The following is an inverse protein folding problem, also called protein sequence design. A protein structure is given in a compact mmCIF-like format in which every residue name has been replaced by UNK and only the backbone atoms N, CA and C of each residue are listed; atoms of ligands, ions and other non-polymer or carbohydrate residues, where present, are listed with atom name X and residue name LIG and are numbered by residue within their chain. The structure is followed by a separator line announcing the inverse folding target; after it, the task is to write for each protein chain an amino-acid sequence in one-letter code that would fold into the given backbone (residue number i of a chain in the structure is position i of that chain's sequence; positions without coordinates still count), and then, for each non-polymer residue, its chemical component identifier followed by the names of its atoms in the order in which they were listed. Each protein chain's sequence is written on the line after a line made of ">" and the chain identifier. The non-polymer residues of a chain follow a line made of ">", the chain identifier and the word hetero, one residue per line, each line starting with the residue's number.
data_IF_017160545063
#
_entry.id   IF_017160545063
#
_cell.length_a   1.000
_cell.length_b   1.000
_cell.length_c   1.000
_cell.angle_alpha   90.00
_cell.angle_beta   90.00
_cell.angle_gamma   90.00
#
_symmetry.space_group_name_H-M   'P 1'
#
loop_
_entity.id
_entity.type
_entity.pdbx_description
1 polymer ?
#
# COMPACT_ATOMS: atom_id res chain seq x y z
N UNK A 1 -6.12 9.12 22.81
CA UNK A 1 -6.04 7.73 22.79
C UNK A 1 -5.03 6.40 21.97
N UNK A 2 -5.56 6.28 20.83
CA UNK A 2 -4.90 5.98 20.13
C UNK A 2 -3.42 6.05 19.35
N UNK A 3 -2.73 7.51 19.24
CA UNK A 3 -1.44 8.28 19.27
C UNK A 3 -0.57 7.18 20.64
N UNK A 4 -1.37 7.93 21.96
CA UNK A 4 -1.17 7.84 23.33
C UNK A 4 -0.77 6.30 22.96
N UNK A 5 -1.70 5.22 22.82
CA UNK A 5 -1.28 4.12 22.63
C UNK A 5 -0.05 3.51 22.22
N UNK A 6 -0.24 3.68 21.20
CA UNK A 6 0.89 3.73 20.17
C UNK A 6 2.33 4.06 20.46
N UNK A 7 2.37 5.56 21.00
CA UNK A 7 3.27 5.82 21.65
C UNK A 7 4.17 5.07 22.54
N UNK A 8 3.37 4.68 23.38
CA UNK A 8 3.54 4.21 24.99
C UNK A 8 3.58 2.65 24.49
N UNK A 9 3.25 1.96 23.29
CA UNK A 9 3.36 0.13 22.61
C UNK A 9 2.40 -0.08 23.83
N UNK A 10 1.45 0.32 24.05
CA UNK A 10 0.28 -0.42 24.64
C UNK A 10 -0.72 -0.84 23.87
N UNK A 11 -1.20 -2.39 24.47
CA UNK A 11 -2.33 -3.10 24.06
C UNK A 11 -3.87 -2.93 24.12
N UNK A 12 -4.43 -2.43 22.93
CA UNK A 12 -5.79 -1.69 23.21
C UNK A 12 -6.81 -2.79 23.53
N UNK A 13 -6.59 -4.12 23.78
CA UNK A 13 -7.51 -5.34 24.19
C UNK A 13 -7.67 -5.67 22.64
N UNK A 14 -8.33 -7.00 22.76
CA UNK A 14 -8.51 -7.77 21.37
C UNK A 14 -10.11 -6.80 20.66
N UNK A 15 -10.82 -7.23 21.80
CA UNK A 15 -12.51 -6.60 21.59
C UNK A 15 -12.62 -5.50 20.81
N UNK A 16 -11.41 -4.16 21.38
CA UNK A 16 -11.29 -2.84 21.26
C UNK A 16 -10.69 -3.14 19.76
N UNK A 17 -9.20 -3.55 19.47
CA UNK A 17 -8.98 -3.93 18.19
C UNK A 17 -10.06 -4.31 17.26
N UNK A 18 -10.36 -5.11 17.34
CA UNK A 18 -11.37 -5.90 16.46
C UNK A 18 -12.43 -4.87 16.12
N UNK A 19 -12.90 -4.09 16.77
CA UNK A 19 -14.21 -2.68 16.49
C UNK A 19 -13.48 -1.74 15.58
N UNK A 20 -12.14 -1.22 15.97
CA UNK A 20 -11.12 -0.63 15.04
C UNK A 20 -11.10 -1.01 13.84
N UNK A 21 -10.45 -2.43 13.86
CA UNK A 21 -10.35 -2.98 12.68
C UNK A 21 -11.42 -3.28 11.42
N UNK A 22 -12.68 -3.34 12.06
CA UNK A 22 -14.26 -3.45 11.36
C UNK A 22 -14.27 -1.67 10.75
N UNK A 23 -14.23 -0.83 12.22
CA UNK A 23 -14.34 0.45 11.24
C UNK A 23 -13.23 1.09 9.81
N UNK A 24 -12.09 0.24 10.46
CA UNK A 24 -10.87 0.68 9.43
C UNK A 24 -11.64 0.16 8.00
N UNK A 25 -11.82 -1.00 8.09
CA UNK A 25 -12.20 -1.99 6.68
C UNK A 25 -13.10 -1.23 5.76
N UNK A 26 -14.08 -1.22 6.62
CA UNK A 26 -15.19 0.31 6.07
C UNK A 26 -14.84 1.84 5.28
N UNK A 27 -13.46 1.84 5.63
CA UNK A 27 -13.00 2.62 5.46
C UNK A 27 -12.03 2.69 4.30
N UNK A 28 -11.15 1.43 4.21
CA UNK A 28 -10.97 1.02 2.64
C UNK A 28 -11.59 0.72 2.02
N UNK A 29 -12.74 0.23 1.95
CA UNK A 29 -13.82 -0.28 0.85
C UNK A 29 -14.64 1.09 0.69
N UNK A 30 -14.77 2.71 1.69
CA UNK A 30 -15.16 3.77 1.33
C UNK A 30 -14.70 4.79 0.40
N UNK A 31 -13.02 4.89 0.98
CA UNK A 31 -11.66 5.53 0.51
C UNK A 31 -11.90 7.09 1.50
N UNK A 32 -11.34 8.14 0.91
CA UNK A 32 -11.11 9.39 1.74
C UNK A 32 -11.80 10.23 0.45
N UNK A 33 -12.35 10.07 -0.67
CA UNK A 33 -12.57 11.19 -1.77
C UNK A 33 -14.18 11.47 -0.97
N UNK A 34 -13.93 12.84 -1.17
CA UNK A 34 -15.40 13.51 -0.64
C UNK A 34 -16.75 12.96 -0.97
N UNK A 35 -17.09 12.84 -2.49
CA UNK A 35 -17.80 12.20 -2.90
C UNK A 35 -18.41 11.21 -2.34
N UNK A 36 -17.35 9.89 -2.70
CA UNK A 36 -17.95 8.84 -2.18
C UNK A 36 -18.30 8.19 -0.32
N UNK A 37 -17.38 9.65 0.18
CA UNK A 37 -17.54 9.96 2.00
C UNK A 37 -19.49 10.49 1.68
N UNK A 38 -19.77 11.16 1.38
CA UNK A 38 -20.64 12.06 1.48
C UNK A 38 -21.99 10.87 0.91
N UNK A 39 -21.98 10.05 0.05
CA UNK A 39 -22.70 8.96 -0.59
C UNK A 39 -22.81 8.18 0.17
N UNK A 40 -21.81 7.56 1.09
CA UNK A 40 -21.81 6.69 2.07
C UNK A 40 -22.47 7.28 3.36
N UNK A 41 -22.47 8.51 3.83
CA UNK A 41 -22.96 8.81 4.83
C UNK A 41 -24.74 9.64 4.56
N UNK A 42 -25.12 9.74 4.16
CA UNK A 42 -26.46 10.33 3.26
C UNK A 42 -27.18 9.05 3.06
N UNK A 43 -26.40 8.18 2.54
CA UNK A 43 -27.50 6.62 2.04
C UNK A 43 -26.98 5.46 2.83
N UNK A 44 -25.89 5.37 3.80
CA UNK A 44 -25.60 4.08 4.23
C UNK A 44 -25.55 2.74 3.31
N UNK A 45 -25.30 3.22 1.80
CA UNK A 45 -25.50 2.31 0.91
C UNK A 45 -23.77 1.94 -0.10
N UNK A 46 -23.05 1.15 0.49
CA UNK A 46 -21.89 0.77 -0.56
C UNK A 46 -22.18 0.34 -2.08
N UNK A 47 -22.96 0.07 -2.38
CA UNK A 47 -23.67 -0.09 -3.98
C UNK A 47 -23.26 1.28 -4.38
N UNK A 48 -24.21 2.37 -3.78
CA UNK A 48 -23.89 3.60 -4.52
C UNK A 48 -23.48 4.41 -4.34
N UNK A 49 -22.12 4.33 -3.35
CA UNK A 49 -20.72 4.29 -3.18
C UNK A 49 -19.61 3.95 -4.45
N UNK A 50 -19.74 2.47 -4.59
CA UNK A 50 -19.23 2.02 -5.38
C UNK A 50 -19.30 2.90 -7.05
N UNK A 51 -20.83 2.94 -7.23
CA UNK A 51 -21.35 3.51 -8.49
C UNK A 51 -20.64 4.93 -8.07
N UNK A 52 -20.63 5.95 -7.31
CA UNK A 52 -19.61 7.24 -7.51
C UNK A 52 -18.02 6.85 -7.93
N UNK A 53 -17.44 6.07 -6.96
CA UNK A 53 -16.32 5.86 -7.12
C UNK A 53 -15.97 5.79 -8.92
N UNK A 54 -16.85 4.47 -9.31
CA UNK A 54 -16.54 3.99 -10.61
C UNK A 54 -16.86 5.56 -11.51
N UNK A 55 -17.41 6.62 -11.51
CA UNK A 55 -17.17 7.78 -11.69
C UNK A 55 -16.19 8.28 -11.48
N UNK A 56 -15.42 8.76 -10.75
CA UNK A 56 -14.76 9.08 -10.07
C UNK A 56 -13.01 8.76 -11.09
N UNK A 57 -13.37 7.26 -10.99
CA UNK A 57 -12.28 6.08 -12.01
C UNK A 57 -12.53 6.58 -13.42
N UNK A 58 -13.93 6.83 -14.04
CA UNK A 58 -13.92 7.08 -15.23
C UNK A 58 -12.87 8.54 -15.67
N UNK A 59 -13.46 9.74 -14.84
CA UNK A 59 -12.92 11.11 -14.51
C UNK A 59 -11.31 10.47 -14.59
N UNK A 60 -10.67 10.01 -13.81
CA UNK A 60 -9.39 9.87 -14.23
C UNK A 60 -8.56 9.30 -15.04
N UNK A 61 -9.48 8.10 -15.89
CA UNK A 61 -8.97 8.08 -17.05
C UNK A 61 -9.08 8.73 -18.45
N UNK A 62 -10.24 9.92 -18.11
CA UNK A 62 -10.26 10.68 -19.23
C UNK A 62 -9.10 11.89 -18.99
N UNK A 63 -8.84 12.44 -17.68
CA UNK A 63 -7.84 13.08 -17.15
C UNK A 63 -6.78 12.60 -18.07
N UNK A 64 -6.13 11.70 -17.31
CA UNK A 64 -4.52 11.02 -18.21
C UNK A 64 -4.96 11.27 -19.58
N UNK A 65 -5.84 11.10 -20.48
CA UNK A 65 -5.65 11.15 -21.88
C UNK A 65 -5.67 12.39 -22.40
N UNK A 66 -5.70 13.47 -21.31
CA UNK A 66 -4.97 14.90 -21.46
C UNK A 66 -3.46 15.31 -21.15
N UNK A 67 -2.90 14.25 -19.89
CA UNK A 67 -1.53 14.00 -19.89
C UNK A 67 -0.39 13.45 -20.92
N UNK A 68 -1.43 12.00 -21.39
CA UNK A 68 -0.57 11.41 -22.34
C UNK A 68 -1.62 11.05 -23.27
N UNK A 69 -1.87 11.45 -24.33
CA UNK A 69 -2.65 11.05 -25.78
C UNK A 69 -2.88 9.71 -26.34
N UNK A 70 -1.53 9.27 -25.85
CA UNK A 70 -1.50 7.90 -26.63
C UNK A 70 -1.69 6.70 -25.54
N UNK A 71 -2.54 7.02 -24.61
CA UNK A 71 -3.73 6.16 -23.58
C UNK A 71 -2.65 5.30 -22.77
N UNK A 72 -1.07 5.50 -22.55
CA UNK A 72 -0.29 4.64 -21.86
C UNK A 72 -0.23 5.16 -20.22
N UNK A 73 -0.73 6.31 -20.13
CA UNK A 73 -0.76 6.59 -18.49
C UNK A 73 -2.54 6.09 -18.22
N UNK A 74 -3.56 5.83 -18.51
CA UNK A 74 -4.79 5.08 -18.63
C UNK A 74 -4.46 3.71 -18.12
N UNK A 75 -3.90 3.28 -19.13
CA UNK A 75 -3.49 1.40 -19.36
C UNK A 75 -2.67 1.02 -17.75
N UNK A 76 -1.50 1.85 -17.54
CA UNK A 76 -0.77 1.62 -16.46
C UNK A 76 -0.99 1.85 -15.42
N UNK A 77 -2.61 3.03 -15.22
CA UNK A 77 -3.01 3.37 -13.87
C UNK A 77 -4.17 1.90 -13.69
N UNK A 78 -5.15 1.86 -14.96
CA UNK A 78 -5.90 0.49 -14.71
C UNK A 78 -4.95 -0.75 -14.13
N UNK A 79 -4.00 -0.70 -14.26
CA UNK A 79 -3.48 -2.25 -14.38
C UNK A 79 -2.60 -2.26 -13.15
N UNK A 80 -2.84 -1.23 -12.08
CA UNK A 80 -2.16 -0.82 -11.19
C UNK A 80 -2.28 -1.64 -9.63
N UNK A 81 -4.06 -2.69 -9.72
CA UNK A 81 -4.12 -3.75 -8.40
C UNK A 81 -3.44 -5.10 -9.95
N UNK A 82 -3.48 -5.09 -10.74
CA UNK A 82 -2.80 -6.29 -11.13
C UNK A 82 -1.60 -6.29 -10.76
N UNK A 83 -0.97 -5.50 -11.10
CA UNK A 83 0.74 -5.76 -11.30
C UNK A 83 1.40 -5.76 -9.61
N UNK A 84 0.29 -5.34 -8.77
CA UNK A 84 0.80 -5.59 -7.28
C UNK A 84 0.58 -6.81 -7.12
N UNK A 85 -0.51 -7.50 -7.11
CA UNK A 85 -1.47 -9.08 -7.33
C UNK A 85 -0.02 -9.86 -7.64
N UNK A 86 0.78 -9.40 -8.66
CA UNK A 86 1.64 -10.27 -9.42
C UNK A 86 3.05 -10.52 -8.45
N UNK A 87 3.08 -9.93 -7.18
CA UNK A 87 3.99 -9.20 -6.09
C UNK A 87 5.77 -9.52 -6.62
N UNK A 88 5.76 -8.74 -7.79
CA UNK A 88 6.67 -8.67 -8.76
C UNK A 88 7.64 -7.92 -7.62
N UNK A 89 8.84 -7.72 -7.93
CA UNK A 89 10.11 -6.47 -7.30
C UNK A 89 10.03 -5.34 -7.91
N UNK A 90 8.99 -5.24 -9.17
CA UNK A 90 8.89 -3.79 -9.65
C UNK A 90 7.46 -3.88 -10.46
N UNK A 91 6.66 -2.71 -10.46
CA UNK A 91 6.05 -2.42 -11.95
C UNK A 91 6.39 -2.81 -13.23
N UNK A 92 6.07 -3.53 -13.74
CA UNK A 92 6.45 -4.26 -15.26
C UNK A 92 5.57 -3.54 -16.46
N UNK A 93 6.44 -2.53 -17.09
CA UNK A 93 5.64 -1.84 -18.07
C UNK A 93 5.16 -2.84 -19.09
N UNK A 94 6.62 -3.32 -19.75
CA UNK A 94 5.99 -4.32 -20.73
C UNK A 94 4.92 -5.54 -20.44
N UNK A 95 4.37 -6.04 -19.61
CA UNK A 95 3.65 -6.87 -19.26
C UNK A 95 2.19 -5.90 -19.41
N UNK A 96 1.68 -4.61 -19.10
CA UNK A 96 0.60 -3.60 -19.58
C UNK A 96 0.61 -3.11 -20.96
N UNK A 97 1.91 -2.39 -21.20
CA UNK A 97 1.84 -2.24 -22.70
C UNK A 97 2.99 -3.10 -23.51
N UNK A 98 3.29 -3.70 -24.68
CA UNK A 98 3.54 -4.45 -25.43
C UNK A 98 4.86 -3.64 -26.03
N UNK A 99 6.14 -3.88 -25.98
CA UNK A 99 7.23 -3.28 -26.26
C UNK A 99 7.63 -2.10 -25.78
N UNK A 100 6.70 -1.68 -25.43
CA UNK A 100 6.96 -0.17 -23.65
C UNK A 100 8.51 -0.73 -22.90
N UNK A 101 9.31 0.11 -22.78
CA UNK A 101 10.03 0.44 -21.68
C UNK A 101 10.08 1.16 -20.71
N UNK A 102 10.49 0.61 -19.43
CA UNK A 102 10.26 1.24 -18.29
C UNK A 102 10.79 2.98 -18.68
N UNK A 103 12.08 3.10 -18.88
CA UNK A 103 12.58 4.55 -19.23
C UNK A 103 11.91 5.37 -19.98
N UNK A 104 10.94 4.68 -20.80
CA UNK A 104 10.22 5.47 -21.98
C UNK A 104 9.08 5.81 -21.16
N UNK A 105 8.66 5.94 -20.28
CA UNK A 105 7.40 5.81 -19.38
C UNK A 105 7.86 7.10 -18.31
N UNK A 106 8.84 6.87 -18.11
CA UNK A 106 8.89 8.10 -16.93
C UNK A 106 8.80 9.55 -16.76
N UNK A 107 8.73 10.20 -17.51
CA UNK A 107 7.82 11.10 -17.42
C UNK A 107 6.68 11.27 -17.90
N UNK A 108 5.16 10.41 -17.78
CA UNK A 108 3.79 9.62 -17.68
C UNK A 108 3.95 9.67 -15.91
N UNK A 109 4.63 8.56 -15.60
CA UNK A 109 4.87 8.28 -14.05
C UNK A 109 4.84 9.16 -13.56
N UNK A 110 6.06 10.72 -13.72
CA UNK A 110 5.98 11.58 -12.75
C UNK A 110 4.97 12.49 -13.05
N UNK A 111 3.89 12.73 -14.15
CA UNK A 111 2.94 13.52 -14.14
C UNK A 111 2.05 12.83 -13.87
N UNK A 112 1.85 11.35 -13.37
CA UNK A 112 0.99 11.28 -12.70
C UNK A 112 0.57 10.74 -11.25
N UNK A 113 2.12 10.80 -10.40
CA UNK A 113 2.47 11.18 -9.48
C UNK A 113 2.09 12.69 -9.33
N UNK A 114 2.57 13.68 -9.82
CA UNK A 114 2.59 14.86 -9.72
C UNK A 114 0.40 14.99 -9.78
N UNK A 115 -0.05 14.43 -10.38
CA UNK A 115 -1.34 14.82 -10.19
C UNK A 115 -2.02 13.89 -8.97
N UNK A 116 -1.64 13.33 -8.22
CA UNK A 116 -1.93 12.99 -6.55
C UNK A 116 -2.75 11.96 -6.67
N UNK A 117 -3.02 11.19 -7.77
CA UNK A 117 -3.55 9.89 -8.03
C UNK A 117 -3.25 8.83 -7.73
N UNK A 118 -2.08 8.61 -7.78
CA UNK A 118 -0.96 7.75 -7.45
C UNK A 118 0.07 7.62 -6.11
N UNK A 119 0.56 6.98 -5.83
CA UNK A 119 1.71 7.03 -4.86
C UNK A 119 2.75 6.04 -5.23
N UNK A 120 4.34 6.77 -5.14
CA UNK A 120 5.35 5.81 -5.91
C UNK A 120 6.41 5.01 -4.44
N UNK A 121 6.37 3.93 -4.55
CA UNK A 121 7.74 3.71 -3.40
C UNK A 121 9.01 2.75 -4.89
N UNK A 122 9.68 3.94 -4.67
CA UNK A 122 11.31 3.46 -5.18
C UNK A 122 12.30 2.09 -4.69
N UNK A 123 12.77 1.66 -5.17
CA UNK A 123 13.83 0.53 -5.13
C UNK A 123 15.09 1.18 -4.49
N UNK A 124 15.62 1.10 -2.67
CA UNK A 124 16.61 1.76 -2.43
C UNK A 124 18.32 0.63 -2.80
N UNK A 125 18.64 1.52 -3.67
CA UNK A 125 20.05 0.38 -3.84
C UNK A 125 20.73 0.37 -2.67
N UNK A 126 21.00 1.52 -1.70
CA UNK A 126 21.63 1.15 -0.27
C UNK A 126 21.00 1.54 0.58
N UNK A 127 20.14 0.76 1.43
CA UNK A 127 19.76 1.34 2.69
C UNK A 127 20.57 2.37 3.36
N UNK A 128 20.38 3.83 3.86
CA UNK A 128 20.99 4.67 4.63
C UNK A 128 20.19 6.04 4.94
N UNK A 129 20.52 6.50 5.63
CA UNK A 129 19.34 7.96 6.19
C UNK A 129 19.43 8.81 4.45
N UNK A 130 20.18 8.87 4.01
CA UNK A 130 19.98 9.54 2.19
C UNK A 130 19.39 8.67 1.21
N UNK A 131 18.61 8.35 1.82
CA UNK A 131 17.64 6.93 0.68
C UNK A 131 17.58 7.16 -0.47
N UNK A 132 17.09 9.22 -0.59
CA UNK A 132 16.90 9.85 -1.65
C UNK A 132 18.04 10.34 -2.84
N UNK A 133 19.43 9.46 -2.26
CA UNK A 133 20.82 9.65 -3.14
C UNK A 133 20.71 8.18 -3.85
N UNK A 134 20.09 7.66 -3.38
CA UNK A 134 20.50 5.99 -3.71
C UNK A 134 18.99 5.20 -4.30
N UNK A 135 17.94 6.17 -4.53
CA UNK A 135 16.72 5.68 -5.33
C UNK A 135 17.03 5.56 -6.35
N UNK A 136 16.67 4.09 -7.46
CA UNK A 136 16.69 3.84 -8.40
C UNK A 136 14.96 4.09 -8.87
N UNK A 137 14.78 5.27 -9.41
CA UNK A 137 14.02 5.83 -10.63
C UNK A 137 13.30 4.96 -11.48
N UNK A 138 13.92 4.15 -12.01
CA UNK A 138 13.53 2.72 -12.88
C UNK A 138 13.28 1.52 -11.96
N UNK A 139 12.89 1.65 -11.03
CA UNK A 139 12.30 0.75 -10.41
C UNK A 139 11.69 0.97 -8.94
N UNK A 140 10.64 1.34 -9.58
CA UNK A 140 8.75 1.49 -8.57
C UNK A 140 8.23 0.40 -8.23
N UNK A 141 7.25 0.32 -7.40
CA UNK A 141 5.55 0.48 -7.55
C UNK A 141 4.82 1.37 -7.00
N UNK A 142 3.48 1.04 -7.78
CA UNK A 142 2.53 2.02 -8.00
C UNK A 142 1.40 1.63 -6.86
N UNK A 143 0.97 2.58 -6.36
CA UNK A 143 -0.16 2.08 -4.88
C UNK A 143 -1.12 3.76 -5.67
N UNK A 144 -2.71 3.25 -5.78
CA UNK A 144 -3.30 4.45 -5.49
C UNK A 144 -3.41 5.17 -4.22
N UNK A 145 -3.45 6.75 -4.54
CA UNK A 145 -3.64 7.38 -3.73
C UNK A 145 -5.04 7.62 -2.71
N UNK A 146 -6.31 6.60 -3.30
CA UNK A 146 -7.03 6.39 -2.27
C UNK A 146 -7.35 5.35 -2.58
N UNK A 147 -7.49 4.05 -1.25
CA UNK A 147 -8.16 2.99 -1.24
C UNK A 147 -9.20 2.93 -1.33
N UNK A 148 -10.23 3.47 -1.40
CA UNK A 148 -11.53 2.80 -1.42
C UNK A 148 -11.79 2.98 -3.44
N UNK A 149 -10.75 4.09 -4.23
CA UNK A 149 -10.77 4.21 -5.47
C UNK A 149 -9.91 2.49 -5.56
N UNK A 150 -8.38 2.02 -4.85
CA UNK A 150 -8.23 1.07 -5.23
C UNK A 150 -9.22 -0.43 -5.05
N UNK A 151 -9.89 -0.01 -3.92
CA UNK A 151 -10.74 -1.66 -4.31
C UNK A 151 -11.66 -1.56 -5.08
N UNK A 152 -12.47 -0.40 -5.82
CA UNK A 152 -13.40 -0.44 -6.80
C UNK A 152 -12.63 -0.82 -8.09
N UNK A 153 -11.34 -0.52 -8.41
CA UNK A 153 -10.06 -0.29 -9.51
C UNK A 153 -9.97 -2.12 -9.56
N UNK A 154 -9.51 -2.39 -8.39
CA UNK A 154 -9.24 -3.72 -8.82
C UNK A 154 -10.40 -4.93 -9.05
N UNK A 155 -11.78 -4.65 -8.75
CA UNK A 155 -12.91 -5.48 -9.13
C UNK A 155 -13.80 -5.33 -10.03
N UNK A 156 -13.08 -3.45 -11.31
CA UNK A 156 -13.88 -2.82 -12.13
C UNK A 156 -14.88 -3.82 -13.16
N UNK A 157 -13.92 -5.09 -13.14
CA UNK A 157 -14.93 -6.14 -14.16
C UNK A 157 -15.85 -6.93 -13.94
N UNK A 158 -16.77 -6.21 -12.53
CA UNK A 158 -17.81 -7.36 -11.68
C UNK A 158 -18.43 -5.98 -11.72
N UNK A 159 -20.40 -6.25 -11.18
CA UNK A 159 -21.24 -5.49 -10.88
C UNK A 159 -20.63 -5.41 -9.42
N UNK A 160 -21.54 -4.33 -8.35
CA UNK A 160 -21.53 -4.35 -7.33
C UNK A 160 -22.06 -5.51 -6.61
N UNK A 161 -23.50 -5.95 -7.35
CA UNK A 161 -24.34 -6.56 -6.76
C UNK A 161 -22.91 -8.46 -6.47
N UNK A 162 -22.39 -8.72 -7.43
CA UNK A 162 -21.01 -9.79 -7.46
C UNK A 162 -20.11 -9.26 -6.60
N UNK A 163 -19.90 -8.14 -5.83
CA UNK A 163 -18.78 -7.80 -5.14
C UNK A 163 -18.40 -8.35 -4.16
N UNK A 164 -18.00 -9.67 -3.74
CA UNK A 164 -18.05 -10.76 -3.13
C UNK A 164 -16.77 -9.76 -1.87
N UNK A 165 -16.16 -9.18 -2.35
CA UNK A 165 -14.94 -8.60 -1.84
C UNK A 165 -15.33 -7.68 -0.37
N UNK A 166 -16.41 -6.80 -0.56
CA UNK A 166 -17.56 -5.94 0.26
C UNK A 166 -17.42 -6.75 1.56
N UNK A 167 -18.37 -7.85 1.18
CA UNK A 167 -18.68 -8.48 2.25
C UNK A 167 -17.48 -9.71 3.24
N UNK A 168 -15.94 -9.82 2.15
CA UNK A 168 -15.26 -10.41 2.84
C UNK A 168 -14.20 -9.49 3.82
N UNK A 169 -14.10 -8.13 3.21
CA UNK A 169 -13.71 -7.09 4.22
C UNK A 169 -14.53 -6.71 5.16
N UNK A 170 -15.55 -6.79 5.13
CA UNK A 170 -16.55 -6.47 6.34
C UNK A 170 -16.19 -7.87 7.53
N UNK A 171 -16.22 -9.38 6.89
CA UNK A 171 -16.40 -10.40 7.91
C UNK A 171 -15.45 -10.85 8.18
N UNK A 172 -13.70 -10.65 8.27
CA UNK A 172 -12.72 -10.96 8.95
C UNK A 172 -12.18 -12.34 8.48
N UNK A 173 -13.34 -12.63 7.06
CA UNK A 173 -12.74 -14.26 6.36
C UNK A 173 -11.53 -13.28 4.67
N UNK A 174 -10.89 -12.31 5.07
CA UNK A 174 -9.72 -12.66 3.64
C UNK A 174 -8.91 -13.38 4.22
N UNK A 175 -8.81 -14.20 2.46
CA UNK A 175 -8.08 -14.99 2.16
C UNK A 175 -6.80 -14.41 2.04
N UNK A 176 -5.56 -15.01 2.07
CA UNK A 176 -3.74 -14.56 2.00
C UNK A 176 -3.64 -13.82 0.57
N UNK A 177 -4.74 -14.12 -0.27
CA UNK A 177 -4.44 -12.92 -1.81
C UNK A 177 -4.79 -11.85 -1.66
N UNK A 178 -5.42 -11.08 -0.57
CA UNK A 178 -5.78 -9.73 -0.43
C UNK A 178 -4.55 -8.84 -0.08
N UNK A 179 -3.75 -9.36 0.21
CA UNK A 179 -2.58 -8.44 1.01
C UNK A 179 -2.74 -7.44 0.20
N UNK A 180 -2.46 -7.14 -1.11
CA UNK A 180 -2.63 -6.08 -2.02
C UNK A 180 -3.13 -4.80 -1.86
N UNK A 181 -4.16 -5.23 -0.54
CA UNK A 181 -5.32 -4.08 -0.31
C UNK A 181 -4.48 -3.31 0.83
N UNK A 182 -4.12 -4.07 1.72
CA UNK A 182 -3.47 -3.87 2.99
C UNK A 182 -2.12 -3.08 2.58
N UNK A 183 -1.16 -3.40 1.46
CA UNK A 183 0.38 -2.86 1.29
C UNK A 183 -0.46 -1.65 0.44
N UNK A 184 -1.72 -1.08 -0.45
CA UNK A 184 -2.15 0.06 -1.05
C UNK A 184 -2.66 0.92 -0.16
N UNK A 185 -2.98 0.48 1.45
CA UNK A 185 -3.26 1.62 2.41
C UNK A 185 -2.29 2.12 3.33
N UNK A 186 -1.33 0.99 3.40
CA UNK A 186 -0.04 1.20 4.20
C UNK A 186 0.59 2.45 3.30
N UNK A 187 1.08 2.33 1.85
CA UNK A 187 1.25 3.02 1.48
C UNK A 187 0.48 4.76 1.16
N UNK A 188 -0.54 4.71 1.40
CA UNK A 188 -1.37 5.48 0.91
C UNK A 188 -1.11 6.26 2.58
N UNK A 189 -1.45 5.58 3.73
CA UNK A 189 -1.36 6.83 4.60
C UNK A 189 0.30 6.97 5.30
N UNK A 190 1.30 6.40 5.02
CA UNK A 190 2.67 6.13 4.65
C UNK A 190 3.08 7.80 4.33
N UNK A 191 2.33 7.87 2.92
CA UNK A 191 2.89 9.04 2.37
C UNK A 191 2.42 10.42 3.01
N UNK A 192 0.84 10.04 3.05
CA UNK A 192 0.11 11.01 4.10
C UNK A 192 0.32 12.08 5.13
N UNK A 193 1.50 10.68 6.08
CA UNK A 193 1.86 10.99 7.09
C UNK A 193 3.56 11.80 6.65
N UNK A 194 3.70 12.14 5.54
CA UNK A 194 4.67 13.05 4.85
C UNK A 194 5.65 11.90 4.83
N UNK A 195 5.92 10.82 4.55
CA UNK A 195 7.31 9.94 4.53
C UNK A 195 7.35 9.86 2.51
N UNK A 196 8.12 9.82 1.92
CA UNK A 196 8.70 9.57 1.21
C UNK A 196 9.09 7.67 1.12
N UNK A 197 8.62 7.11 0.35
CA UNK A 197 8.26 5.59 0.20
C UNK A 197 9.57 5.37 -0.41
N UNK A 198 9.98 4.36 0.50
CA UNK A 198 11.24 3.13 -0.35
C UNK A 198 10.84 1.85 -0.12
N UNK A 199 11.33 1.03 -0.98
CA UNK A 199 11.55 -0.65 -0.81
C UNK A 199 12.80 -1.04 -0.91
N UNK A 200 13.34 -2.29 -0.58
CA UNK A 200 14.37 -2.81 -0.85
C UNK A 200 14.44 -4.35 -1.00
N UNK A 201 14.96 -5.14 -1.75
CA UNK A 201 15.05 -6.58 -2.14
C UNK A 201 16.24 -6.84 -2.18
N UNK A 202 16.73 -7.97 -1.94
CA UNK A 202 18.40 -8.72 -1.60
C UNK A 202 18.05 -9.91 -1.27
N UNK A 203 19.41 -10.92 -1.93
CA UNK A 203 19.20 -12.48 -2.39
C UNK A 203 18.85 -12.63 -1.06
N UNK A 204 17.95 -14.40 -1.11
CA UNK A 204 17.83 -15.09 -0.03
C UNK A 204 19.06 -16.66 -0.01
N UNK A 205 20.25 -16.11 0.37
CA UNK A 205 21.31 -17.41 0.32
C UNK A 205 20.76 -18.71 0.48
N UNK A 206 21.36 -19.09 -0.93
CA UNK A 206 20.87 -20.90 -1.30
C UNK A 206 19.73 -20.94 -1.97
N UNK A 207 19.14 -19.88 -2.44
CA UNK A 207 17.67 -19.88 -3.42
C UNK A 207 17.63 -18.85 -4.44
N UNK A 208 16.74 -19.21 -5.11
CA UNK A 208 16.58 -18.18 -6.32
C UNK A 208 16.28 -17.16 -6.19
N UNK A 209 14.95 -16.63 -4.66
CA UNK A 209 13.94 -16.21 -4.12
C UNK A 209 15.06 -14.70 -3.79
N UNK A 210 14.35 -13.99 -3.67
CA UNK A 210 14.42 -12.50 -2.86
C UNK A 210 14.34 -12.23 -1.61
N UNK A 211 14.60 -11.83 -0.89
CA UNK A 211 13.76 -10.94 0.31
C UNK A 211 13.28 -9.89 -0.11
N UNK A 212 12.09 -8.99 0.15
CA UNK A 212 11.85 -8.00 0.33
C UNK A 212 11.23 -7.49 1.35
N UNK A 213 11.74 -6.11 1.68
CA UNK A 213 10.63 -5.14 2.57
C UNK A 213 9.88 -4.62 1.92
N UNK A 214 8.75 -4.37 2.51
CA UNK A 214 7.53 -3.56 1.62
C UNK A 214 7.85 -2.13 2.10
N UNK A 215 7.61 -1.91 2.98
CA UNK A 215 8.39 -0.15 2.90
C UNK A 215 9.54 0.14 3.72
N UNK A 216 9.73 1.12 3.46
CA UNK A 216 11.29 2.03 4.67
C UNK A 216 11.29 2.95 4.34
N UNK A 217 11.28 3.79 5.63
CA UNK A 217 11.06 4.90 6.28
C UNK A 217 12.38 5.72 7.17
N UNK A 218 12.97 7.02 6.75
CA UNK A 218 13.46 7.55 7.41
C UNK A 218 13.35 7.81 8.57
N UNK A 219 13.68 7.55 10.18
CA UNK A 219 13.66 8.17 11.66
C UNK A 219 14.97 8.71 12.13
N UNK A 220 14.30 10.10 12.20
CA UNK A 220 16.39 10.56 12.41
C UNK A 220 17.36 10.04 11.94
N UNK A 221 18.10 9.51 12.68
CA UNK A 221 19.50 9.01 11.66
C UNK A 221 19.29 7.47 11.32
N UNK A 222 18.51 7.17 11.07
CA UNK A 222 17.77 5.31 11.19
C UNK A 222 17.14 5.41 10.34
N UNK A 223 17.02 3.68 9.97
CA UNK A 223 16.07 3.11 8.57
C UNK A 223 15.13 2.10 9.56
N UNK A 224 13.80 2.90 9.21
CA UNK A 224 13.10 1.80 10.00
C UNK A 224 12.36 0.88 8.75
N UNK A 225 12.76 -0.46 8.91
CA UNK A 225 12.19 -1.26 8.11
C UNK A 225 10.33 -1.55 8.61
N UNK A 226 9.64 -2.03 7.37
CA UNK A 226 8.03 -2.14 7.28
C UNK A 226 7.53 -3.11 6.66
N UNK A 227 7.41 -4.37 7.47
CA UNK A 227 6.75 -5.72 6.77
C UNK A 227 5.12 -4.80 6.89
N UNK A 228 4.59 -5.90 5.96
CA UNK A 228 2.63 -5.85 6.03
C UNK A 228 2.12 -7.18 5.50
N UNK A 229 1.55 -7.22 6.39
CA UNK A 229 0.68 -8.91 6.67
C UNK A 229 -0.24 -8.84 6.67
N UNK A 230 -1.76 -9.45 6.03
CA UNK A 230 -3.09 -9.26 5.90
C UNK A 230 -3.45 -10.44 6.67
N UNK A 231 -2.60 -11.64 6.65
CA UNK A 231 -2.78 -12.78 7.28
C UNK A 231 -1.21 -13.52 7.87
N UNK A 232 -1.01 -14.62 8.56
CA UNK A 232 0.11 -15.28 8.36
C UNK A 232 0.92 -14.40 8.92
N UNK A 233 1.63 -13.74 10.20
CA UNK A 233 2.23 -13.24 10.99
C UNK A 233 2.78 -13.65 11.97
N UNK A 234 3.27 -15.13 12.16
CA UNK A 234 4.39 -15.47 12.62
C UNK A 234 5.08 -15.22 12.64
N UNK A 235 5.86 -15.64 11.23
CA UNK A 235 7.10 -15.51 10.72
C UNK A 235 7.44 -13.99 9.65
N UNK A 236 8.43 -13.45 9.94
CA UNK A 236 8.81 -12.44 9.50
C UNK A 236 10.65 -12.02 8.83
N UNK A 237 10.43 -13.40 8.21
CA UNK A 237 12.10 -14.06 7.75
C UNK A 237 13.00 -12.87 6.67
N UNK A 238 12.31 -12.56 5.91
CA UNK A 238 12.72 -10.83 5.49
C UNK A 238 13.14 -10.27 6.14
N UNK A 239 12.41 -9.37 7.44
CA UNK A 239 12.75 -8.65 7.91
C UNK A 239 13.86 -8.93 9.05
N UNK A 240 13.79 -9.82 9.62
CA UNK A 240 15.17 -10.65 10.39
C UNK A 240 16.06 -10.67 9.72
N UNK A 241 16.26 -11.21 8.28
CA UNK A 241 17.31 -10.85 7.26
C UNK A 241 17.85 -9.55 7.53
N UNK A 242 16.90 -8.72 7.09
CA UNK A 242 17.15 -7.24 6.42
C UNK A 242 17.75 -6.80 8.15
N UNK A 243 17.81 -7.07 9.11
CA UNK A 243 17.62 -6.59 10.72
C UNK A 243 19.24 -7.11 10.72
N UNK A 244 19.67 -8.27 10.45
CA UNK A 244 20.83 -8.84 10.70
C UNK A 244 22.09 -8.32 9.64
N UNK A 245 21.55 -8.20 8.27
CA UNK A 245 22.32 -7.17 7.16
C UNK A 245 22.56 -5.36 7.26
N UNK A 246 21.79 -5.28 8.18
CA UNK A 246 21.76 -3.62 8.59
C UNK A 246 21.32 -3.02 9.76
N UNK A 247 22.37 -3.75 10.82
CA UNK A 247 22.12 -3.64 12.13
C UNK A 247 22.86 -2.67 12.94
N UNK A 248 23.41 -1.91 12.26
CA UNK A 248 24.25 -0.47 12.07
C UNK A 248 23.46 0.89 12.06
N UNK A 249 22.71 0.66 10.82
CA UNK A 249 21.69 1.67 10.05
C UNK A 249 20.17 1.60 10.29
N UNK A 250 19.76 -0.16 11.14
CA UNK A 250 18.48 -0.38 11.31
C UNK A 250 17.62 0.79 12.83
N UNK A 251 16.71 1.41 12.61
CA UNK A 251 15.78 1.45 13.69
C UNK A 251 14.84 0.60 14.11
N UNK A 252 13.60 1.40 14.72
CA UNK A 252 12.41 0.70 14.79
C UNK A 252 11.77 -0.32 13.73
N UNK A 253 11.93 -1.22 13.94
CA UNK A 253 11.23 -2.35 13.07
C UNK A 253 9.70 -2.37 13.16
N UNK A 254 8.91 -2.55 11.62
CA UNK A 254 7.76 -2.78 12.44
C UNK A 254 6.85 -3.75 11.41
N UNK A 255 5.83 -4.45 12.13
CA UNK A 255 4.94 -5.69 11.51
C UNK A 255 3.66 -4.77 11.25
N UNK A 256 3.29 -4.21 10.49
CA UNK A 256 1.70 -3.85 10.16
C UNK A 256 1.25 -4.93 10.18
N UNK A 257 -0.17 -5.09 10.81
CA UNK A 257 -1.25 -6.63 10.75
C UNK A 257 -2.79 -6.10 10.90
N UNK A 258 -3.10 -7.27 11.10
CA UNK A 258 -4.80 -7.19 11.30
C UNK A 258 -4.87 -7.12 12.67
N UNK A 259 -4.10 -7.78 13.82
CA UNK A 259 -4.33 -8.34 15.25
C UNK A 259 -3.37 -7.10 15.93
N UNK A 260 -3.86 -7.03 17.78
CA UNK A 260 -3.62 -6.00 18.25
C UNK A 260 -1.85 -5.31 18.69
N UNK A 261 -2.36 -4.64 19.04
CA UNK A 261 -0.39 -3.57 19.10
C UNK A 261 0.22 -4.58 20.04
N UNK A 262 1.15 -5.63 19.33
CA UNK A 262 2.54 -5.95 20.39
C UNK A 262 4.08 -5.75 20.15
N UNK A 263 4.25 -6.21 21.35
CA UNK A 263 6.06 -5.96 21.19
C UNK A 263 6.69 -7.20 21.11
N UNK A 264 7.61 -7.00 20.18
CA UNK A 264 8.12 -8.93 20.31
C UNK A 264 10.07 -8.44 20.18
N UNK A 265 10.68 -8.07 21.35
CA UNK A 265 11.48 -8.04 21.07
C UNK A 265 12.06 -6.55 20.47
N UNK A 266 12.90 -6.71 19.52
CA UNK A 266 13.02 -5.00 18.70
C UNK A 266 11.52 -4.88 17.63
N UNK A 267 10.93 -5.99 17.42
CA UNK A 267 9.65 -6.04 16.64
C UNK A 267 8.65 -5.21 17.05
N UNK A 268 7.95 -4.16 16.30
CA UNK A 268 6.90 -3.67 17.36
C UNK A 268 5.71 -3.98 16.11
N UNK A 269 4.56 -5.27 16.39
CA UNK A 269 3.84 -5.35 15.49
C UNK A 269 2.56 -4.30 16.06
N UNK A 270 2.12 -3.49 14.87
CA UNK A 270 0.92 -2.65 14.90
C UNK A 270 -0.42 -3.12 14.05
N UNK A 271 -1.15 -3.19 14.62
CA UNK A 271 -2.84 -2.76 13.61
C UNK A 271 -2.35 -1.18 12.33
N UNK A 272 -2.82 -2.04 11.10
CA UNK A 272 -2.77 -1.59 10.40
C UNK A 272 -3.39 -0.15 10.24
N UNK A 273 -4.28 0.73 11.10
CA UNK A 273 -4.87 1.48 11.43
C UNK A 273 -3.80 2.41 12.18
N UNK A 274 -3.25 2.10 12.61
CA UNK A 274 -1.85 2.86 13.62
C UNK A 274 -0.37 3.31 13.05
N UNK A 275 -0.79 2.93 11.07
CA UNK A 275 0.22 3.40 10.29
C UNK A 275 0.35 4.69 10.39
N UNK A 276 -0.60 5.70 10.35
CA UNK A 276 -0.36 6.75 10.49
C UNK A 276 0.31 7.85 11.37
N UNK A 277 0.82 6.71 12.36
CA UNK A 277 1.71 7.16 14.02
C UNK A 277 3.42 7.03 13.29
N UNK A 278 3.41 6.02 12.22
CA UNK A 278 4.95 6.19 11.77
C UNK A 278 5.67 6.99 11.20
#
# INVERSE_FOLDING_TARGET
>A
MLRTAFENKISLGDDVNRRMMRDFRLYMLVGGMPQAVNEYIDTNNLSKVDHVKRSILELYQDDFRKIDSTGRASLMFSAIPSELAKNTSRYQVSSVIPNEKQDRVLGIVADMKDSLTINLTYHENDPSIGMSLHEDISKYKMFLGDTGLFTTLAFMDKDFTENFIYEKLLNDKLDTDLGYLYKNVVAQMLYASGNKLFYYTFPKEGTNHKFEIDFLIAKKNKICPIEVKSSGYKTHASLDAFATKFSSKIGQQYLVYTKDLRKDGDLICIPVYMTMFL
#
